data_IF_933049593825
#
_entry.id   IF_933049593825
#
_cell.length_a   1.000
_cell.length_b   1.000
_cell.length_c   1.000
_cell.angle_alpha   90.00
_cell.angle_beta   90.00
_cell.angle_gamma   90.00
#
_symmetry.space_group_name_H-M   'P 1'
#
loop_
_entity.id
_entity.type
_entity.pdbx_description
1 polymer ?
#
# COMPACT_ATOMS: atom_id res chain seq x y z
N UNK A 1 -5.43 -5.30 11.19
CA UNK A 1 -5.49 -6.64 11.23
C UNK A 1 -4.51 -7.41 10.77
N UNK A 2 -4.28 -7.91 11.40
CA UNK A 2 -3.19 -8.78 10.93
C UNK A 2 -3.22 -10.06 10.30
N UNK A 3 -4.53 -10.28 9.67
CA UNK A 3 -4.76 -11.73 9.29
C UNK A 3 -4.24 -11.56 7.55
N UNK A 4 -3.84 -12.87 7.00
CA UNK A 4 -3.32 -12.89 5.42
C UNK A 4 -4.26 -12.85 5.00
N UNK A 5 -4.88 -12.01 4.09
CA UNK A 5 -5.60 -12.04 2.93
C UNK A 5 -5.35 -13.31 2.30
N UNK A 6 -3.78 -13.54 1.63
CA UNK A 6 -3.79 -14.40 -0.02
C UNK A 6 -2.82 -15.76 1.03
N UNK A 7 -2.95 -16.12 0.78
CA UNK A 7 -2.43 -17.77 0.68
C UNK A 7 -0.95 -17.66 0.22
N UNK A 8 0.14 -17.53 0.87
CA UNK A 8 1.05 -18.18 -0.12
C UNK A 8 2.39 -17.06 -0.17
N UNK A 9 1.92 -16.06 0.89
CA UNK A 9 2.88 -14.33 1.66
C UNK A 9 2.98 -14.92 2.55
N UNK A 10 4.47 -14.42 2.79
CA UNK A 10 5.73 -14.56 3.47
C UNK A 10 6.05 -13.49 4.43
N UNK A 11 6.33 -13.40 5.61
CA UNK A 11 6.97 -12.77 6.66
C UNK A 11 8.25 -11.82 5.21
N UNK A 12 8.45 -10.71 5.49
CA UNK A 12 9.82 -9.82 5.00
C UNK A 12 10.23 -8.92 6.01
N UNK A 13 11.81 -9.32 5.66
CA UNK A 13 12.40 -8.12 6.68
C UNK A 13 12.04 -6.74 6.25
N UNK A 14 12.58 -5.69 7.26
CA UNK A 14 12.21 -4.50 7.02
C UNK A 14 13.13 -3.54 6.06
N UNK A 15 14.30 -4.26 5.89
CA UNK A 15 15.09 -4.09 4.60
C UNK A 15 14.37 -4.37 3.49
N UNK A 16 13.57 -5.26 2.70
CA UNK A 16 13.05 -5.33 1.63
C UNK A 16 12.22 -4.13 1.74
N UNK A 17 11.35 -3.30 2.75
CA UNK A 17 10.09 -2.53 2.80
C UNK A 17 10.40 -1.50 1.42
N UNK A 18 11.81 -0.68 1.14
CA UNK A 18 12.22 0.20 -0.01
C UNK A 18 11.93 -0.43 -1.46
N UNK A 19 12.45 -1.80 -1.21
CA UNK A 19 12.23 -2.33 -2.50
C UNK A 19 11.00 -2.71 -3.03
N UNK A 20 10.08 -3.26 -2.05
CA UNK A 20 8.79 -3.07 -2.47
C UNK A 20 8.01 -2.20 -2.36
N UNK A 21 8.14 -0.72 -2.26
CA UNK A 21 7.70 0.32 -2.40
C UNK A 21 7.88 0.86 -3.57
N UNK A 22 9.62 0.20 -3.75
CA UNK A 22 9.88 1.11 -5.21
C UNK A 22 9.27 0.35 -6.30
N UNK A 23 8.56 -1.25 -6.71
CA UNK A 23 8.03 -1.83 -7.12
C UNK A 23 6.82 -1.48 -7.37
N UNK A 24 6.12 -1.09 -6.16
CA UNK A 24 4.90 -0.23 -6.52
C UNK A 24 4.74 0.51 -7.00
N UNK A 25 5.73 1.39 -6.59
CA UNK A 25 5.64 2.93 -7.10
C UNK A 25 5.81 2.93 -8.82
N UNK A 26 6.69 1.87 -9.22
CA UNK A 26 7.70 1.98 -10.54
C UNK A 26 7.07 1.32 -11.35
N UNK A 27 6.34 0.07 -11.34
CA UNK A 27 6.15 -1.08 -11.66
C UNK A 27 4.53 -1.16 -12.04
N UNK A 28 3.92 -0.65 -10.89
CA UNK A 28 2.61 -0.52 -10.64
C UNK A 28 1.61 -0.07 -11.25
N UNK A 29 1.96 1.19 -10.31
CA UNK A 29 2.00 2.78 -10.32
C UNK A 29 2.38 3.87 -11.49
N UNK A 30 3.02 3.55 -12.28
CA UNK A 30 3.79 4.23 -13.04
C UNK A 30 3.12 4.80 -13.77
N UNK A 31 3.11 6.05 -14.09
CA UNK A 31 2.37 6.98 -14.99
C UNK A 31 1.24 7.15 -14.93
N UNK A 32 0.66 6.79 -13.13
CA UNK A 32 -0.94 6.83 -12.96
C UNK A 32 -0.42 8.28 -11.77
N UNK A 33 0.64 8.64 -11.66
CA UNK A 33 0.82 9.87 -10.56
C UNK A 33 -0.25 9.46 -9.27
N UNK A 34 -0.62 8.32 -8.96
CA UNK A 34 -0.68 7.81 -7.82
C UNK A 34 0.71 7.17 -6.84
N UNK A 35 1.27 7.91 -5.45
CA UNK A 35 1.94 7.32 -5.03
C UNK A 35 1.78 6.67 -3.52
N UNK A 36 2.51 5.52 -3.63
CA UNK A 36 2.18 5.09 -2.42
C UNK A 36 2.80 5.50 -1.06
N UNK A 37 2.94 5.81 0.17
CA UNK A 37 3.24 6.22 1.28
C UNK A 37 3.35 5.55 2.48
N UNK A 38 4.46 4.81 2.77
CA UNK A 38 4.41 3.66 3.80
C UNK A 38 4.51 4.36 5.17
N UNK A 39 3.21 3.57 5.91
CA UNK A 39 3.00 4.04 7.65
C UNK A 39 3.19 2.26 8.39
N UNK A 40 2.72 2.93 9.46
CA UNK A 40 3.40 2.29 10.40
C UNK A 40 4.29 1.65 10.42
N UNK A 41 4.78 0.78 10.83
CA UNK A 41 6.34 0.49 11.14
C UNK A 41 6.98 0.31 9.72
N UNK A 42 6.15 0.61 8.31
CA UNK A 42 6.65 0.58 7.42
C UNK A 42 7.24 2.00 7.15
N UNK A 43 6.81 3.39 7.84
CA UNK A 43 7.29 4.29 8.12
C UNK A 43 8.73 4.70 8.13
N UNK A 44 9.07 3.68 9.43
CA UNK A 44 10.39 3.44 10.30
C UNK A 44 10.99 2.15 10.24
N UNK A 45 11.05 2.00 8.74
CA UNK A 45 12.14 0.63 8.99
C UNK A 45 13.32 0.64 9.91
N UNK A 46 13.06 -0.42 10.81
CA UNK A 46 14.52 -0.77 11.91
C UNK A 46 15.01 -2.83 11.22
N UNK A 47 15.94 -2.31 11.10
CA UNK A 47 17.28 -3.83 10.21
C UNK A 47 16.96 -4.73 10.60
N UNK A 48 16.61 -5.83 10.31
CA UNK A 48 16.70 -7.36 11.26
C UNK A 48 15.07 -6.86 11.82
N UNK A 49 13.75 -6.49 12.03
CA UNK A 49 12.79 -6.47 11.63
C UNK A 49 11.80 -7.38 10.75
N UNK A 50 10.94 -7.88 11.08
CA UNK A 50 9.98 -8.67 10.30
C UNK A 50 8.48 -8.33 10.18
N UNK A 51 8.13 -8.24 9.22
CA UNK A 51 6.95 -7.89 9.07
C UNK A 51 6.10 -9.02 8.14
N UNK A 52 4.59 -8.93 8.50
CA UNK A 52 3.64 -10.13 7.29
C UNK A 52 3.21 -9.11 6.69
N UNK A 53 2.80 -8.02 6.62
CA UNK A 53 2.40 -6.98 5.15
C UNK A 53 3.21 -5.61 5.55
N UNK A 54 3.34 -4.71 4.10
CA UNK A 54 3.17 -3.45 4.16
C UNK A 54 2.11 -2.85 4.32
N UNK A 55 2.04 -1.79 4.85
CA UNK A 55 0.90 -0.65 4.92
C UNK A 55 1.38 0.58 4.63
N UNK A 56 0.48 0.75 3.60
CA UNK A 56 0.66 2.32 2.35
C UNK A 56 -0.51 2.75 2.03
N UNK A 57 -0.65 4.22 2.03
CA UNK A 57 -1.56 5.24 1.82
C UNK A 57 -1.24 5.49 0.24
N UNK A 58 -2.74 6.20 -0.09
CA UNK A 58 -2.77 6.86 -0.87
C UNK A 58 -3.85 7.78 -1.07
N UNK A 59 -3.33 9.12 -1.77
CA UNK A 59 -4.44 10.03 -1.60
C UNK A 59 -5.98 9.97 -2.61
N UNK A 60 -7.37 9.87 -1.68
CA UNK A 60 -8.09 9.38 -2.93
C UNK A 60 -8.21 10.45 -4.06
N UNK A 61 -7.68 11.56 -4.19
CA UNK A 61 -8.08 12.57 -4.85
C UNK A 61 -7.35 11.93 -6.06
N UNK A 62 -6.17 11.21 -6.31
CA UNK A 62 -5.33 11.11 -6.58
C UNK A 62 -5.72 9.60 -7.72
N UNK A 63 -6.34 8.81 -7.04
CA UNK A 63 -7.01 8.06 -7.58
C UNK A 63 -8.27 7.81 -8.12
N UNK A 64 -8.90 8.98 -7.66
CA UNK A 64 -10.22 9.30 -8.15
C UNK A 64 -10.21 10.05 -9.49
N UNK A 65 -8.79 11.14 -9.72
CA UNK A 65 -9.18 11.95 -10.82
C UNK A 65 -8.12 11.19 -11.82
N UNK A 66 -7.37 9.88 -11.25
CA UNK A 66 -6.98 9.09 -12.41
C UNK A 66 -7.61 7.97 -13.04
N UNK A 67 -8.54 7.79 -12.58
CA UNK A 67 -9.57 6.43 -12.63
C UNK A 67 -11.01 7.16 -12.93
N UNK A 68 -11.30 8.40 -12.92
CA UNK A 68 -12.49 9.37 -13.15
C UNK A 68 -13.55 8.69 -12.61
N UNK A 69 -13.24 8.65 -11.03
CA UNK A 69 -14.17 7.86 -10.23
C UNK A 69 -15.09 9.02 -10.10
N UNK A 70 -16.94 8.67 -9.40
CA UNK A 70 -17.46 9.64 -8.93
C UNK A 70 -17.22 9.26 -7.77
N UNK A 71 -16.32 8.42 -6.97
CA UNK A 71 -16.80 8.65 -5.20
C UNK A 71 -15.34 7.72 -4.82
N UNK A 72 -15.09 7.60 -3.66
CA UNK A 72 -14.05 6.77 -3.18
C UNK A 72 -14.08 5.41 -3.59
N UNK A 73 -15.03 4.99 -3.14
CA UNK A 73 -15.33 3.48 -3.72
C UNK A 73 -15.46 2.79 -4.64
N UNK A 74 -15.83 3.99 -5.23
CA UNK A 74 -14.75 3.31 -7.02
C UNK A 74 -13.48 3.64 -7.03
N UNK A 75 -13.05 4.50 -6.81
CA UNK A 75 -11.93 4.98 -6.96
C UNK A 75 -11.14 3.51 -6.47
N UNK A 76 -12.01 2.63 -5.54
CA UNK A 76 -10.80 1.68 -4.84
C UNK A 76 -11.35 0.47 -5.75
N UNK A 77 -12.43 0.61 -6.19
CA UNK A 77 -12.91 -0.54 -7.10
C UNK A 77 -11.62 -0.55 -7.94
N UNK A 78 -11.43 0.45 -9.03
CA UNK A 78 -10.77 1.07 -10.40
C UNK A 78 -9.24 0.92 -9.96
N UNK A 79 -9.17 1.34 -8.45
CA UNK A 79 -7.28 0.60 -8.35
C UNK A 79 -7.00 -0.34 -8.42
N UNK A 80 -8.14 -1.09 -7.40
CA UNK A 80 -7.81 -3.49 -7.49
C UNK A 80 -7.71 -3.76 -8.73
N UNK A 81 -8.62 -3.31 -9.62
CA UNK A 81 -8.54 -3.78 -11.08
C UNK A 81 -7.51 -3.30 -12.13
N UNK A 82 -7.50 -1.78 -11.76
CA UNK A 82 -5.67 -1.71 -12.36
C UNK A 82 -4.81 -2.34 -12.05
N UNK A 83 -4.58 -2.75 -10.42
CA UNK A 83 -3.68 -3.20 -10.35
C UNK A 83 -3.13 -4.99 -10.82
N UNK A 84 -4.89 -5.38 -10.58
CA UNK A 84 -5.14 -7.16 -11.16
C UNK A 84 -4.25 -6.69 -12.71
N UNK A 85 -4.78 -6.04 -13.75
CA UNK A 85 -4.61 -5.98 -14.82
C UNK A 85 -3.29 -6.35 -15.09
N UNK A 86 -2.00 -5.64 -14.16
CA UNK A 86 -1.30 -5.92 -14.13
C UNK A 86 -0.35 -7.03 -14.02
N UNK A 87 -1.45 -8.38 -13.40
CA UNK A 87 -1.14 -9.49 -13.34
C UNK A 87 -0.76 -9.97 -11.86
N UNK A 88 -0.53 -9.04 -11.27
CA UNK A 88 -0.78 -9.64 -9.62
C UNK A 88 -2.30 -9.52 -8.89
N UNK A 89 -2.58 -10.52 -7.90
CA UNK A 89 -3.55 -10.57 -7.32
C UNK A 89 -4.26 -9.76 -5.92
N UNK A 90 -5.59 -9.16 -6.06
CA UNK A 90 -6.16 -7.85 -5.59
C UNK A 90 -7.01 -8.36 -4.73
N UNK A 91 -7.46 -7.65 -3.71
CA UNK A 91 -8.42 -7.77 -2.43
C UNK A 91 -9.17 -6.85 -2.39
N UNK A 92 -10.37 -6.26 -2.63
CA UNK A 92 -10.99 -4.61 -1.54
C UNK A 92 -11.79 -5.66 -0.62
N UNK A 93 -11.01 -4.92 0.48
CA UNK A 93 -11.80 -4.98 1.83
C UNK A 93 -12.20 -4.09 2.86
N UNK A 94 -13.36 -3.71 2.88
CA UNK A 94 -13.49 -1.90 3.38
C UNK A 94 -12.77 -0.88 2.61
N UNK A 95 -11.68 -0.83 3.46
CA UNK A 95 -11.43 0.52 2.93
C UNK A 95 -9.66 0.30 2.52
N UNK A 96 -9.50 -1.06 2.51
CA UNK A 96 -8.16 -1.58 1.98
C UNK A 96 -8.25 -2.37 0.47
N UNK A 97 -6.96 -1.91 -0.17
CA UNK A 97 -7.06 -2.40 -1.57
C UNK A 97 -5.68 -3.56 -1.23
N UNK A 98 -6.31 -4.95 -1.14
CA UNK A 98 -4.92 -6.08 -0.62
C UNK A 98 -4.43 -6.31 -1.79
N UNK A 99 -3.28 -6.36 -1.95
CA UNK A 99 -2.16 -6.99 -3.22
C UNK A 99 -1.04 -7.90 -2.70
N UNK A 100 -1.22 -8.78 -4.02
CA UNK A 100 0.11 -9.93 -3.48
C UNK A 100 1.05 -9.09 -3.96
N UNK A 101 2.43 -8.97 -3.63
CA UNK A 101 3.32 -8.30 -4.58
C UNK A 101 4.53 -9.92 -4.38
N UNK A 102 4.77 -9.84 -5.53
CA UNK A 102 5.85 -10.53 -5.56
C UNK A 102 7.22 -10.13 -5.57
N UNK A 103 8.02 -10.89 -4.86
CA UNK A 103 9.40 -10.35 -4.44
C UNK A 103 10.60 -11.42 -4.40
N UNK A 104 11.63 -11.51 -5.86
CA UNK A 104 11.99 -12.79 -5.68
C UNK A 104 11.25 -14.34 -5.94
N UNK A 105 11.68 -15.18 -5.00
CA UNK A 105 10.73 -16.51 -5.30
C UNK A 105 9.94 -16.27 -4.08
N UNK A 106 9.91 -15.14 -3.53
CA UNK A 106 8.82 -15.02 -2.21
C UNK A 106 7.18 -13.60 -2.54
N UNK A 107 6.04 -13.88 -1.90
CA UNK A 107 5.39 -12.95 -2.42
C UNK A 107 5.36 -12.41 -1.21
N UNK A 108 4.32 -11.01 -0.59
CA UNK A 108 4.18 -10.44 0.33
C UNK A 108 3.18 -9.63 0.36
N UNK A 109 2.35 -9.38 1.30
CA UNK A 109 1.16 -8.64 1.50
C UNK A 109 1.19 -7.22 1.32
N UNK A 110 0.45 -6.43 0.49
CA UNK A 110 0.55 -5.18 0.34
C UNK A 110 -0.66 -4.52 1.00
N UNK A 111 -1.07 -3.75 1.88
CA UNK A 111 -2.48 -3.12 2.01
C UNK A 111 -2.28 -2.04 1.71
N UNK A 112 -3.23 -1.32 0.74
CA UNK A 112 -3.02 -0.03 0.36
C UNK A 112 -4.44 0.69 1.31
N UNK A 113 -4.49 1.69 1.50
CA UNK A 113 -5.52 2.34 2.08
C UNK A 113 -5.56 3.87 1.27
N UNK A 114 -7.02 3.60 0.84
CA UNK A 114 -7.25 5.34 0.20
C UNK A 114 -7.83 6.35 1.39
N UNK A 115 -6.98 7.34 1.11
CA UNK A 115 -7.43 8.54 2.56
C UNK A 115 -7.60 9.91 1.59
N UNK A 116 -8.24 10.79 2.47
CA UNK A 116 -8.55 12.07 1.80
C UNK A 116 -7.46 12.52 1.93
N UNK A 117 -6.22 12.74 2.58
CA UNK A 117 -5.37 13.36 2.44
C UNK A 117 -4.25 12.46 2.81
N UNK A 118 -3.58 12.06 2.24
CA UNK A 118 -2.07 11.17 2.29
C UNK A 118 -1.64 11.68 2.94
N UNK A 119 -1.23 12.79 2.71
CA UNK A 119 -0.03 14.00 3.30
C UNK A 119 -0.25 13.95 4.70
N UNK A 120 -1.15 14.35 5.06
CA UNK A 120 -1.52 14.59 6.23
C UNK A 120 -1.91 13.29 7.14
N UNK A 121 -2.34 12.53 6.81
CA UNK A 121 -2.20 11.26 7.23
C UNK A 121 -1.20 10.45 7.71
N UNK A 122 -0.28 10.16 6.35
CA UNK A 122 1.20 9.66 6.62
C UNK A 122 1.46 10.68 8.22
N UNK A 123 1.65 12.46 8.13
CA UNK A 123 2.25 12.75 8.59
C UNK A 123 1.87 12.28 10.10
N UNK A 124 0.73 12.44 10.58
CA UNK A 124 0.27 11.72 11.83
C UNK A 124 0.60 10.22 12.08
N UNK A 125 0.84 9.15 11.02
CA UNK A 125 1.38 8.04 11.94
C UNK A 125 2.87 8.20 11.44
N UNK A 126 3.40 8.91 10.65
CA UNK A 126 5.31 8.78 11.03
C UNK A 126 5.47 9.52 12.28
N UNK A 127 4.75 10.62 12.41
CA UNK A 127 4.94 10.97 13.45
C UNK A 127 4.28 11.00 15.02
N UNK A 128 3.61 9.57 15.23
CA UNK A 128 3.05 9.27 16.63
C UNK A 128 3.97 9.47 17.66
N UNK A 129 5.05 10.37 17.87
CA UNK A 129 5.61 10.89 18.54
C UNK A 129 4.93 11.72 19.44
N UNK A 130 4.89 10.98 20.60
CA UNK A 130 3.97 11.66 21.54
C UNK A 130 3.65 13.27 21.54
N UNK A 131 5.13 13.52 21.64
CA UNK A 131 5.60 14.71 21.71
C UNK A 131 4.58 15.32 21.01
N UNK A 132 4.21 15.53 21.00
CA UNK A 132 3.17 15.96 20.35
C UNK A 132 2.87 16.12 19.20
N UNK A 133 3.00 15.67 19.71
CA UNK A 133 2.35 15.21 18.55
C UNK A 133 1.67 15.48 18.67
#
# INVERSE_FOLDING_TARGET
MGGKVFDGTSDFDHNAIEELLDDVNNKVLKGTGIECIPVGSAATPTPGKRSGDLDVIVDENAVISYFNSKNVKEAKQALSEYIASKGYNTKVIGTNVHVQMPLGTESHQLDIMVVSDAAQTAKFHTHNIPQGS
#
